data_IF_598205388149
#
_entry.id   IF_598205388149
#
_cell.length_a   1.000
_cell.length_b   1.000
_cell.length_c   1.000
_cell.angle_alpha   90.00
_cell.angle_beta   90.00
_cell.angle_gamma   90.00
#
_symmetry.space_group_name_H-M   'P 1'
#
loop_
_entity.id
_entity.type
_entity.pdbx_description
1 polymer ?
#
# COMPACT_ATOMS: atom_id res chain seq x y z
N UNK A 1 40.20 -22.96 -38.53
CA UNK A 1 39.70 -22.02 -39.36
C UNK A 1 38.16 -22.37 -40.01
N UNK A 2 39.01 -23.13 -40.80
CA UNK A 2 37.78 -23.92 -41.96
C UNK A 2 36.68 -24.48 -40.96
N UNK A 3 36.73 -25.29 -40.39
CA UNK A 3 35.30 -25.89 -39.78
C UNK A 3 34.53 -25.02 -39.07
N UNK A 4 34.89 -23.97 -38.66
CA UNK A 4 34.00 -23.11 -38.03
C UNK A 4 32.81 -22.15 -39.11
N UNK A 5 34.35 -21.80 -40.59
CA UNK A 5 33.19 -21.28 -41.30
C UNK A 5 32.35 -22.11 -42.32
N UNK A 6 32.71 -23.51 -42.00
CA UNK A 6 31.56 -24.10 -42.54
C UNK A 6 30.20 -24.31 -41.86
N UNK A 7 30.62 -24.33 -40.38
CA UNK A 7 29.25 -24.24 -39.20
C UNK A 7 28.27 -22.97 -40.14
N UNK A 8 28.98 -21.99 -40.26
CA UNK A 8 28.26 -20.94 -40.16
C UNK A 8 28.00 -20.51 -41.50
N UNK A 9 28.29 -21.40 -42.79
CA UNK A 9 28.21 -21.12 -44.02
C UNK A 9 26.37 -22.28 -43.72
N UNK A 10 26.40 -23.34 -43.45
CA UNK A 10 25.43 -24.16 -43.07
C UNK A 10 24.25 -23.28 -43.00
N UNK A 11 24.53 -22.95 -41.58
CA UNK A 11 23.91 -21.84 -40.88
C UNK A 11 23.07 -20.67 -41.26
N UNK A 12 23.89 -20.50 -42.45
CA UNK A 12 23.02 -18.76 -42.96
C UNK A 12 22.54 -19.78 -44.43
N UNK A 13 22.70 -20.95 -44.91
CA UNK A 13 21.67 -21.92 -45.96
C UNK A 13 20.46 -21.98 -45.60
N UNK A 14 20.59 -22.50 -43.84
CA UNK A 14 19.63 -22.77 -43.49
C UNK A 14 18.63 -21.65 -43.01
N UNK A 15 19.06 -20.58 -43.18
CA UNK A 15 18.28 -19.54 -42.63
C UNK A 15 17.69 -18.90 -44.26
N UNK A 16 18.15 -18.77 -45.28
CA UNK A 16 17.89 -18.80 -46.58
C UNK A 16 16.47 -19.33 -47.12
N UNK A 17 17.02 -20.95 -46.42
CA UNK A 17 15.83 -21.70 -47.33
C UNK A 17 14.71 -21.19 -46.51
N UNK A 18 14.67 -21.16 -45.11
CA UNK A 18 13.44 -20.95 -44.97
C UNK A 18 12.87 -19.81 -45.34
N UNK A 19 13.63 -18.47 -45.33
CA UNK A 19 13.02 -17.53 -46.21
C UNK A 19 12.44 -17.83 -47.45
N UNK A 20 13.24 -18.22 -48.34
CA UNK A 20 12.50 -18.71 -50.12
C UNK A 20 11.29 -19.54 -49.47
N UNK A 21 11.27 -20.78 -48.63
CA UNK A 21 10.51 -20.93 -48.70
C UNK A 21 8.58 -20.38 -48.13
N UNK A 22 9.19 -19.25 -47.42
CA UNK A 22 8.11 -18.57 -46.97
C UNK A 22 7.48 -17.32 -47.69
N UNK A 23 8.67 -16.86 -48.75
CA UNK A 23 7.96 -16.24 -50.18
C UNK A 23 7.34 -16.75 -50.84
N UNK A 24 7.59 -18.43 -51.22
CA UNK A 24 7.05 -18.54 -52.12
C UNK A 24 5.44 -19.78 -51.41
N UNK A 25 5.18 -19.13 -50.18
CA UNK A 25 4.02 -19.40 -49.52
C UNK A 25 3.95 -21.21 -49.23
N UNK A 26 4.86 -21.94 -49.21
CA UNK A 26 5.19 -22.93 -48.93
C UNK A 26 5.14 -23.45 -47.29
N UNK A 27 4.04 -23.36 -46.95
CA UNK A 27 4.14 -24.02 -45.36
C UNK A 27 4.89 -25.14 -45.03
N UNK A 28 4.50 -26.29 -45.88
CA UNK A 28 5.50 -27.39 -45.77
C UNK A 28 6.87 -27.11 -45.74
N UNK A 29 7.23 -26.76 -46.76
CA UNK A 29 9.23 -26.41 -46.95
C UNK A 29 9.10 -24.80 -45.82
N UNK A 30 8.73 -24.57 -44.98
CA UNK A 30 8.82 -23.65 -44.03
C UNK A 30 9.17 -24.81 -42.99
N UNK A 31 7.83 -25.74 -43.20
CA UNK A 31 8.46 -26.24 -41.33
C UNK A 31 8.79 -27.51 -41.50
N UNK A 32 9.70 -28.06 -42.54
CA UNK A 32 10.93 -28.87 -42.35
C UNK A 32 12.12 -28.64 -41.82
N UNK A 33 12.46 -26.99 -42.06
CA UNK A 33 13.51 -26.49 -41.46
C UNK A 33 13.75 -26.16 -40.16
N UNK A 34 13.93 -26.82 -39.21
CA UNK A 34 13.96 -27.19 -37.61
C UNK A 34 14.68 -26.23 -37.11
N UNK A 35 15.49 -25.26 -37.57
CA UNK A 35 16.65 -25.16 -37.24
C UNK A 35 16.04 -23.26 -37.41
N UNK A 36 16.08 -22.90 -38.59
CA UNK A 36 15.86 -21.92 -39.05
C UNK A 36 14.29 -21.00 -38.02
N UNK A 37 13.38 -22.32 -38.05
CA UNK A 37 11.90 -22.22 -36.86
C UNK A 37 12.84 -20.95 -35.39
N UNK A 38 13.56 -22.27 -34.96
CA UNK A 38 13.94 -22.23 -33.78
C UNK A 38 14.40 -20.98 -33.70
N UNK A 39 15.77 -20.08 -34.53
CA UNK A 39 16.30 -19.10 -34.20
C UNK A 39 14.72 -18.06 -34.29
N UNK A 40 13.98 -18.44 -35.52
CA UNK A 40 12.80 -17.69 -35.19
C UNK A 40 12.23 -17.26 -34.31
N UNK A 41 11.56 -18.41 -33.94
CA UNK A 41 11.19 -18.29 -31.81
C UNK A 41 11.36 -17.86 -31.27
N UNK A 42 12.70 -17.68 -31.14
CA UNK A 42 13.98 -17.32 -29.90
C UNK A 42 13.83 -15.89 -29.93
N UNK A 43 13.76 -14.88 -31.76
CA UNK A 43 13.65 -13.75 -31.63
C UNK A 43 12.03 -13.10 -31.62
N UNK A 44 11.28 -14.05 -31.64
CA UNK A 44 9.70 -13.34 -31.72
C UNK A 44 9.11 -13.69 -29.93
N UNK A 45 9.72 -14.41 -29.50
CA UNK A 45 9.08 -14.74 -27.90
C UNK A 45 10.18 -14.10 -27.31
N UNK A 46 9.20 -12.50 -26.75
CA UNK A 46 10.18 -12.01 -25.79
C UNK A 46 9.70 -12.06 -23.83
N UNK A 47 8.98 -13.47 -24.14
CA UNK A 47 9.06 -14.46 -22.59
C UNK A 47 9.98 -15.13 -22.36
N UNK A 48 10.21 -14.72 -21.22
CA UNK A 48 11.71 -15.77 -20.78
C UNK A 48 10.96 -16.69 -20.38
N UNK A 49 12.07 -18.03 -20.46
CA UNK A 49 11.43 -19.48 -20.46
C UNK A 49 11.07 -19.41 -18.68
N UNK A 50 10.39 -20.48 -18.76
CA UNK A 50 9.76 -20.85 -17.21
C UNK A 50 10.74 -20.94 -15.95
N UNK A 51 11.49 -21.62 -16.52
CA UNK A 51 13.13 -21.81 -15.73
C UNK A 51 13.26 -20.44 -15.25
N UNK A 52 13.57 -19.41 -15.95
CA UNK A 52 14.00 -17.86 -16.06
C UNK A 52 13.05 -16.94 -14.65
N UNK A 53 11.30 -17.54 -15.26
CA UNK A 53 11.10 -16.91 -13.97
C UNK A 53 11.16 -17.87 -12.65
N UNK A 54 11.70 -17.47 -11.62
CA UNK A 54 11.56 -18.25 -10.04
C UNK A 54 10.30 -18.13 -10.00
N UNK A 55 9.99 -19.08 -9.10
CA UNK A 55 9.03 -19.45 -8.04
C UNK A 55 8.93 -17.90 -7.57
N UNK A 56 7.57 -17.47 -8.11
CA UNK A 56 6.74 -15.96 -7.45
C UNK A 56 6.85 -15.95 -5.87
N UNK A 57 7.82 -14.87 -5.53
CA UNK A 57 7.88 -14.74 -4.02
C UNK A 57 6.50 -15.11 -3.22
N UNK A 58 6.53 -15.91 -1.99
CA UNK A 58 5.76 -16.05 -1.59
C UNK A 58 4.96 -15.15 -0.29
N UNK A 59 6.21 -14.35 -0.04
CA UNK A 59 6.48 -13.37 1.17
C UNK A 59 6.51 -12.15 0.47
N UNK A 60 4.88 -11.51 0.18
CA UNK A 60 5.58 -10.11 -0.34
C UNK A 60 4.39 -9.10 0.49
N UNK A 61 4.94 -7.97 0.80
CA UNK A 61 3.89 -6.96 1.95
C UNK A 61 2.72 -7.01 1.16
N UNK A 62 2.47 -6.83 -0.12
CA UNK A 62 0.80 -7.00 -0.84
C UNK A 62 0.30 -7.92 -0.52
N UNK A 63 0.50 -9.57 -0.22
CA UNK A 63 -0.17 -10.57 0.37
C UNK A 63 -0.42 -10.15 1.69
N UNK A 64 0.36 -9.84 3.02
CA UNK A 64 0.34 -9.37 3.79
C UNK A 64 -1.40 -8.62 4.59
N UNK A 65 -0.78 -7.46 3.61
CA UNK A 65 -2.01 -6.13 3.31
C UNK A 65 -2.90 -6.46 2.50
N UNK A 66 -3.05 -7.61 2.28
CA UNK A 66 -4.83 -7.95 1.50
C UNK A 66 -5.81 -8.29 2.59
N UNK A 67 -6.21 -7.49 1.97
CA UNK A 67 -7.74 -7.46 2.81
C UNK A 67 -7.63 -6.96 4.21
N UNK A 68 -6.95 -6.22 4.53
CA UNK A 68 -6.38 -5.07 5.66
C UNK A 68 -7.67 -4.12 5.71
N UNK A 69 -7.65 -3.14 4.52
CA UNK A 69 -8.46 -2.19 4.49
C UNK A 69 -10.05 -2.63 4.21
N UNK A 70 -10.54 -3.95 3.80
CA UNK A 70 -11.75 -4.46 3.56
C UNK A 70 -11.91 -4.41 5.43
N UNK A 71 -11.68 -5.33 6.07
CA UNK A 71 -11.57 -5.66 7.80
C UNK A 71 -11.86 -4.16 8.33
N UNK A 72 -10.95 -3.38 8.15
CA UNK A 72 -10.81 -1.52 9.01
C UNK A 72 -12.42 -1.66 8.76
N UNK A 73 -12.95 -1.32 6.95
CA UNK A 73 -14.26 -0.58 6.79
C UNK A 73 -15.22 -1.21 7.23
N UNK A 74 -15.35 -2.99 7.49
CA UNK A 74 -16.28 -3.77 8.30
C UNK A 74 -16.71 -3.58 9.49
N UNK A 75 -15.23 -2.99 10.68
CA UNK A 75 -15.23 -2.37 11.62
C UNK A 75 -15.65 -1.63 11.86
N UNK A 76 -15.38 -0.42 11.31
CA UNK A 76 -15.99 0.69 11.34
C UNK A 76 -17.08 0.75 11.08
N UNK A 77 -17.94 -0.02 9.92
CA UNK A 77 -19.67 0.16 9.80
C UNK A 77 -20.29 -0.64 10.78
N UNK A 78 -19.23 -1.94 11.80
CA UNK A 78 -19.96 -2.59 12.73
C UNK A 78 -20.30 -1.81 13.71
N UNK A 79 -19.28 -0.99 14.29
CA UNK A 79 -19.35 0.00 15.55
C UNK A 79 -20.44 1.56 15.18
N UNK A 80 -20.48 1.65 13.88
CA UNK A 80 -21.80 2.68 13.52
C UNK A 80 -23.07 2.05 14.00
N UNK A 81 -22.82 0.71 12.94
CA UNK A 81 -24.35 -0.02 13.81
C UNK A 81 -24.80 -0.16 15.13
N UNK A 82 -23.83 -0.78 16.02
CA UNK A 82 -23.92 -0.49 17.50
C UNK A 82 -24.12 0.79 17.98
N UNK A 83 -23.72 1.89 17.09
CA UNK A 83 -23.97 3.29 18.02
C UNK A 83 -25.44 3.85 17.44
N UNK A 84 -25.82 3.20 15.90
CA UNK A 84 -27.38 3.59 15.44
C UNK A 84 -28.07 2.44 16.04
N UNK A 85 -28.36 1.69 17.45
CA UNK A 85 -28.81 0.77 17.56
C UNK A 85 -30.10 1.23 18.63
N UNK A 86 -31.11 1.04 17.51
CA UNK A 86 -32.76 2.24 18.16
C UNK A 86 -33.13 1.42 19.21
N UNK A 87 -32.72 0.19 19.60
CA UNK A 87 -33.15 -0.02 20.87
C UNK A 87 -32.73 0.74 22.03
N UNK A 88 -31.13 1.20 22.05
CA UNK A 88 -30.80 1.97 23.03
C UNK A 88 -30.89 3.21 23.15
N UNK A 89 -31.77 3.77 22.19
CA UNK A 89 -32.48 5.39 22.01
C UNK A 89 -33.51 5.28 22.73
N UNK A 90 -33.17 5.93 24.12
CA UNK A 90 -34.32 6.40 24.43
C UNK A 90 -35.58 7.26 23.77
N UNK A 91 -37.05 6.61 23.89
CA UNK A 91 -37.89 7.81 23.09
C UNK A 91 -37.64 9.18 23.52
N UNK A 92 -37.57 10.49 22.35
CA UNK A 92 -37.23 11.95 22.58
C UNK A 92 -37.63 11.97 23.82
N UNK A 93 -37.97 12.40 24.65
CA UNK A 93 -38.46 13.24 25.75
C UNK A 93 -38.26 15.03 25.63
N UNK A 94 -38.20 15.81 26.43
CA UNK A 94 -37.89 17.02 26.28
C UNK A 94 -36.65 17.13 27.57
N UNK A 95 -36.43 16.96 28.19
CA UNK A 95 -35.30 17.00 29.24
C UNK A 95 -34.68 16.26 29.25
N UNK A 96 -34.29 15.17 28.75
CA UNK A 96 -33.08 14.41 28.52
C UNK A 96 -32.06 15.18 28.15
N UNK A 97 -32.05 15.53 26.83
CA UNK A 97 -31.88 16.02 25.64
C UNK A 97 -30.65 17.24 26.03
N UNK A 98 -31.17 17.82 27.25
CA UNK A 98 -30.21 18.84 27.82
C UNK A 98 -28.75 18.56 28.40
N UNK A 99 -28.92 17.39 28.77
CA UNK A 99 -27.50 17.03 29.25
C UNK A 99 -26.67 16.63 28.01
N UNK A 100 -27.33 16.07 26.82
CA UNK A 100 -25.89 15.24 25.43
C UNK A 100 -25.84 16.59 24.73
N UNK A 101 -26.60 17.56 24.78
CA UNK A 101 -26.34 18.53 24.10
C UNK A 101 -25.36 19.68 24.76
N UNK A 102 -25.44 19.83 26.01
CA UNK A 102 -24.48 20.18 26.82
C UNK A 102 -23.00 19.61 26.68
N UNK A 103 -23.01 18.22 26.71
CA UNK A 103 -21.86 17.78 26.79
C UNK A 103 -21.31 17.59 25.79
N UNK A 104 -21.93 17.67 24.66
CA UNK A 104 -20.88 17.85 23.38
C UNK A 104 -20.63 18.95 22.80
N UNK A 105 -21.17 19.99 23.56
CA UNK A 105 -20.69 21.68 24.00
C UNK A 105 -19.75 21.85 24.58
N UNK A 106 -19.71 20.82 25.57
CA UNK A 106 -18.47 20.80 26.73
C UNK A 106 -17.51 20.40 26.13
N UNK A 107 -17.22 19.12 24.90
CA UNK A 107 -16.62 18.93 24.66
C UNK A 107 -15.65 19.74 23.77
N UNK A 108 -16.62 20.46 23.10
CA UNK A 108 -15.60 21.12 22.69
C UNK A 108 -14.65 22.76 23.07
N UNK A 109 -14.97 22.72 24.60
CA UNK A 109 -14.53 23.71 25.31
C UNK A 109 -13.32 23.15 25.92
N UNK A 110 -13.43 22.01 26.60
CA UNK A 110 -12.49 20.70 27.36
C UNK A 110 -11.00 21.41 26.42
N UNK A 111 -10.49 21.08 25.77
CA UNK A 111 -9.47 21.60 25.38
C UNK A 111 -8.35 22.43 25.63
N UNK A 112 -9.28 24.23 25.33
CA UNK A 112 -9.19 25.13 26.32
C UNK A 112 -9.25 25.40 27.30
N UNK A 113 -10.49 24.79 27.93
CA UNK A 113 -10.41 25.07 29.93
C UNK A 113 -9.15 24.10 29.98
N UNK A 114 -8.49 23.08 29.59
CA UNK A 114 -7.19 22.22 29.95
C UNK A 114 -5.69 23.10 29.95
N UNK A 115 -6.10 23.94 28.56
CA UNK A 115 -4.94 24.42 28.46
C UNK A 115 -4.52 25.64 29.47
N UNK A 116 -5.93 26.20 29.83
CA UNK A 116 -6.00 27.19 30.74
C UNK A 116 -5.71 26.93 32.15
N UNK A 117 -6.34 26.11 32.69
CA UNK A 117 -5.78 25.47 33.90
C UNK A 117 -4.05 25.36 33.49
N UNK A 118 -3.76 24.83 32.76
CA UNK A 118 -1.97 24.64 32.77
C UNK A 118 -1.46 25.82 32.84
N UNK A 119 -1.67 26.82 32.22
CA UNK A 119 -0.99 28.08 32.50
C UNK A 119 -1.20 28.83 33.49
N UNK A 120 -2.52 28.66 34.72
CA UNK A 120 -2.77 29.26 35.95
C UNK A 120 -1.95 28.39 36.95
N UNK A 121 -1.67 27.35 36.61
CA UNK A 121 -0.84 26.28 37.06
C UNK A 121 0.35 26.96 37.30
N UNK A 122 0.97 26.98 36.25
CA UNK A 122 2.53 27.20 36.07
C UNK A 122 2.45 28.62 36.58
N UNK A 123 1.72 29.37 36.40
CA UNK A 123 1.40 30.80 37.02
C UNK A 123 1.38 30.91 38.57
N UNK A 124 1.03 30.61 39.06
CA UNK A 124 0.69 30.26 40.47
C UNK A 124 2.42 29.24 41.25
N UNK A 125 2.43 28.34 40.54
CA UNK A 125 3.73 27.89 41.17
C UNK A 125 5.03 28.72 40.81
N UNK A 126 4.95 29.10 40.23
CA UNK A 126 6.00 30.87 39.50
C UNK A 126 5.73 31.78 40.71
N UNK A 127 4.96 32.03 40.73
CA UNK A 127 4.11 33.24 42.03
C UNK A 127 4.61 32.43 43.13
N UNK A 128 4.49 31.62 43.42
CA UNK A 128 4.82 31.10 45.23
C UNK A 128 6.14 30.62 45.04
N UNK A 129 7.25 30.03 44.20
CA UNK A 129 8.38 30.15 44.38
C UNK A 129 9.41 32.03 44.37
N UNK A 130 8.63 32.90 43.64
CA UNK A 130 9.25 34.14 43.78
C UNK A 130 8.57 34.82 44.84
N UNK A 131 7.55 34.54 45.27
CA UNK A 131 7.37 35.16 47.06
C UNK A 131 8.10 34.80 48.01
N UNK A 132 8.94 33.06 47.79
CA UNK A 132 9.36 32.75 48.79
C UNK A 132 10.68 33.07 48.75
N UNK A 133 11.45 33.37 47.21
CA UNK A 133 12.67 34.01 47.08
C UNK A 133 12.88 35.22 47.47
N UNK A 134 11.79 35.79 47.80
CA UNK A 134 11.66 37.34 47.75
C UNK A 134 11.66 37.82 49.25
N UNK A 135 10.84 36.41 50.38
CA UNK A 135 11.24 36.23 51.57
C UNK A 135 12.43 36.50 52.15
N UNK A 136 13.18 35.21 51.15
CA UNK A 136 15.14 34.84 51.47
C UNK A 136 15.72 35.97 51.26
N UNK A 137 15.56 36.82 50.12
CA UNK A 137 16.12 38.06 50.10
C UNK A 137 16.16 39.41 51.04
N UNK A 138 14.83 39.37 51.44
CA UNK A 138 14.35 40.68 52.56
C UNK A 138 15.46 40.15 53.89
N UNK A 139 15.69 39.30 54.19
CA UNK A 139 16.03 38.09 55.32
C UNK A 139 17.77 38.39 55.11
N UNK A 140 18.40 38.43 54.27
CA UNK A 140 19.89 38.31 54.23
C UNK A 140 20.00 40.25 53.95
#
# INVERSE_FOLDING_TARGET
MERAAAVRRARIEALRSLRLAEEAGDTEAASTNEFGQAVKRSYRTSEPPASALGAAPTDTVEMDVDGLQARAIAEDRAREAEELDMTNIAPRRPNWDLRRDWEARQQLLVPRTQAAIHTLLVQRVGAREADAAEVLANEA
#
